data_IF_447176456601
#
_entry.id   IF_447176456601
#
_cell.length_a   1.000
_cell.length_b   1.000
_cell.length_c   1.000
_cell.angle_alpha   90.00
_cell.angle_beta   90.00
_cell.angle_gamma   90.00
#
_symmetry.space_group_name_H-M   'P 1'
#
loop_
_entity.id
_entity.type
_entity.pdbx_description
1 polymer ?
#
# COMPACT_ATOMS: atom_id res chain seq x y z
N UNK A 1 -28.31 -33.27 10.35
CA UNK A 1 -27.61 -34.26 9.75
C UNK A 1 -26.07 -33.00 9.40
N UNK A 2 -25.05 -33.50 9.75
CA UNK A 2 -23.65 -32.73 9.73
C UNK A 2 -23.16 -32.35 7.98
N UNK A 3 -23.42 -30.82 7.54
CA UNK A 3 -23.26 -31.22 6.30
C UNK A 3 -21.77 -30.97 5.82
N UNK A 4 -21.83 -31.07 4.13
CA UNK A 4 -19.88 -30.98 3.97
C UNK A 4 -18.92 -29.95 4.31
N UNK A 5 -19.47 -28.73 4.00
CA UNK A 5 -18.71 -27.64 4.73
C UNK A 5 -17.77 -28.28 6.16
N UNK A 6 -18.86 -28.33 6.81
CA UNK A 6 -18.41 -28.38 7.87
C UNK A 6 -17.50 -29.52 9.07
N UNK A 7 -17.97 -30.54 8.01
CA UNK A 7 -17.01 -31.83 7.79
C UNK A 7 -15.15 -31.72 7.51
N UNK A 8 -15.31 -31.05 6.62
CA UNK A 8 -13.98 -30.72 5.68
C UNK A 8 -13.49 -29.54 6.71
N UNK A 9 -13.62 -28.80 7.16
CA UNK A 9 -13.55 -28.10 8.32
C UNK A 9 -13.09 -28.22 9.37
N UNK A 10 -13.71 -29.03 10.30
CA UNK A 10 -13.49 -29.49 11.20
C UNK A 10 -12.48 -30.84 11.26
N UNK A 11 -12.45 -31.34 10.15
CA UNK A 11 -11.51 -32.16 9.70
C UNK A 11 -10.32 -31.31 9.71
N UNK A 12 -9.89 -30.12 8.61
CA UNK A 12 -8.56 -29.69 8.42
C UNK A 12 -8.05 -29.19 9.69
N UNK A 13 -9.21 -28.14 10.60
CA UNK A 13 -9.21 -27.89 11.49
C UNK A 13 -8.07 -28.09 12.53
N UNK A 14 -8.84 -29.51 13.32
CA UNK A 14 -7.96 -30.72 14.14
C UNK A 14 -6.55 -30.81 13.72
N UNK A 15 -6.87 -30.78 12.35
CA UNK A 15 -5.49 -31.56 11.66
C UNK A 15 -4.03 -30.35 11.85
N UNK A 16 -4.46 -29.21 11.64
CA UNK A 16 -3.86 -27.94 11.90
C UNK A 16 -3.28 -27.79 13.38
N UNK A 17 -4.31 -28.13 14.14
CA UNK A 17 -3.62 -28.30 15.44
C UNK A 17 -3.32 -29.16 16.01
N UNK A 18 -3.48 -30.66 15.57
CA UNK A 18 -2.42 -31.64 15.82
C UNK A 18 -1.02 -31.00 15.19
N UNK A 19 -0.79 -30.81 13.93
CA UNK A 19 -0.19 -29.93 13.40
C UNK A 19 1.02 -29.11 14.01
N UNK A 20 0.19 -27.94 14.90
CA UNK A 20 0.58 -26.98 15.96
C UNK A 20 1.34 -27.90 16.88
N UNK A 21 1.01 -28.47 17.35
CA UNK A 21 1.06 -29.31 18.39
C UNK A 21 2.62 -30.16 17.99
N UNK A 22 2.56 -30.90 17.42
CA UNK A 22 3.45 -31.38 17.01
C UNK A 22 4.82 -30.93 16.34
N UNK A 23 4.45 -29.55 15.90
CA UNK A 23 5.52 -28.93 15.46
C UNK A 23 6.07 -28.33 16.40
N UNK A 24 4.98 -27.58 17.51
CA UNK A 24 5.36 -27.18 18.48
C UNK A 24 6.48 -28.08 19.78
N UNK A 25 6.28 -29.18 19.96
CA UNK A 25 6.88 -29.81 20.70
C UNK A 25 8.30 -30.38 20.06
N UNK A 26 8.30 -30.91 18.91
CA UNK A 26 9.44 -31.18 18.31
C UNK A 26 10.50 -30.38 18.22
N UNK A 27 9.92 -29.27 18.16
CA UNK A 27 10.81 -27.95 18.25
C UNK A 27 11.31 -27.37 19.35
N UNK A 28 10.54 -27.66 20.20
CA UNK A 28 11.05 -27.59 21.76
C UNK A 28 12.39 -27.29 21.92
N UNK A 29 13.24 -28.57 21.66
CA UNK A 29 14.56 -28.96 22.57
C UNK A 29 15.17 -28.23 21.79
N UNK A 30 14.88 -27.36 20.62
CA UNK A 30 16.62 -26.63 19.95
C UNK A 30 16.64 -24.75 20.35
N UNK A 31 17.83 -24.36 20.11
CA UNK A 31 18.17 -23.17 20.95
C UNK A 31 16.68 -22.20 19.90
N UNK A 32 16.40 -22.58 18.55
CA UNK A 32 15.79 -21.09 18.01
C UNK A 32 14.15 -21.04 18.27
N UNK A 33 14.22 -20.87 19.64
CA UNK A 33 12.39 -20.98 19.79
C UNK A 33 11.56 -19.86 19.44
N UNK A 34 12.09 -18.79 18.28
CA UNK A 34 12.14 -17.89 18.15
C UNK A 34 10.65 -18.05 16.72
N UNK A 35 11.58 -19.20 15.79
CA UNK A 35 11.16 -19.63 14.84
C UNK A 35 9.90 -20.85 14.90
N UNK A 36 10.06 -21.95 16.23
CA UNK A 36 9.15 -22.81 16.49
C UNK A 36 7.57 -21.69 17.52
N UNK A 37 8.09 -21.05 17.29
CA UNK A 37 7.10 -20.00 18.23
C UNK A 37 6.25 -19.65 16.99
N UNK A 38 7.20 -18.81 15.90
CA UNK A 38 5.90 -18.46 15.04
C UNK A 38 5.45 -19.17 14.00
N UNK A 39 5.76 -20.30 14.13
CA UNK A 39 5.24 -21.39 13.40
C UNK A 39 4.11 -22.29 13.79
N UNK A 40 4.21 -22.27 15.47
CA UNK A 40 3.22 -22.69 16.19
C UNK A 40 2.11 -21.33 16.18
N UNK A 41 1.81 -20.40 16.29
CA UNK A 41 1.64 -19.24 16.32
C UNK A 41 0.62 -19.17 14.78
N UNK A 42 1.08 -19.62 13.69
CA UNK A 42 0.75 -19.35 12.01
C UNK A 42 -0.38 -20.80 12.21
N UNK A 43 0.11 -22.22 12.32
CA UNK A 43 -0.66 -23.39 11.97
C UNK A 43 -1.62 -23.58 13.14
N UNK A 44 -1.47 -22.65 14.71
CA UNK A 44 -2.57 -22.79 15.70
C UNK A 44 -3.83 -22.03 14.98
N UNK A 45 -3.25 -20.71 14.51
CA UNK A 45 -4.30 -19.56 14.60
C UNK A 45 -4.93 -20.20 13.07
N UNK A 46 -4.91 -20.59 12.09
CA UNK A 46 -5.08 -21.30 11.14
C UNK A 46 -6.05 -22.36 11.26
N UNK A 47 -5.66 -23.26 12.13
CA UNK A 47 -6.78 -24.29 12.95
C UNK A 47 -7.71 -23.57 13.64
N UNK A 48 -7.47 -22.92 14.15
CA UNK A 48 -8.82 -22.32 14.88
C UNK A 48 -9.85 -21.51 14.25
N UNK A 49 -9.09 -20.50 13.53
CA UNK A 49 -10.29 -19.95 12.43
C UNK A 49 -10.44 -21.11 11.50
N UNK A 50 -10.35 -22.44 11.01
CA UNK A 50 -11.02 -23.34 10.62
C UNK A 50 -12.19 -24.12 11.34
N UNK A 51 -11.60 -24.21 12.73
CA UNK A 51 -12.56 -25.04 13.26
C UNK A 51 -13.76 -23.51 13.96
N UNK A 52 -13.42 -21.96 13.78
CA UNK A 52 -14.70 -21.28 14.23
C UNK A 52 -15.31 -21.02 12.97
N UNK A 53 -14.65 -21.48 11.49
CA UNK A 53 -15.60 -21.64 10.34
C UNK A 53 -16.72 -22.35 10.42
N UNK A 54 -16.04 -23.59 10.84
CA UNK A 54 -16.90 -25.29 10.80
C UNK A 54 -17.83 -24.90 12.15
N UNK A 55 -17.77 -24.15 13.14
CA UNK A 55 -19.03 -23.96 14.08
C UNK A 55 -20.15 -22.69 13.44
N UNK A 56 -19.34 -22.04 12.85
CA UNK A 56 -20.36 -21.24 12.30
C UNK A 56 -21.53 -21.53 10.83
N UNK A 57 -20.79 -22.52 10.17
CA UNK A 57 -21.31 -23.47 9.44
C UNK A 57 -22.51 -24.65 9.88
N UNK A 58 -22.76 -24.82 11.15
CA UNK A 58 -23.40 -25.63 12.33
C UNK A 58 -24.76 -24.97 12.09
N UNK A 59 -24.06 -23.60 12.65
CA UNK A 59 -25.11 -22.31 12.91
C UNK A 59 -25.84 -21.73 11.50
N UNK A 60 -25.66 -21.40 10.87
CA UNK A 60 -26.06 -20.60 9.63
C UNK A 60 -26.28 -22.11 8.98
N UNK A 61 -26.42 -23.50 9.24
CA UNK A 61 -26.84 -24.61 8.35
C UNK A 61 -26.39 -24.66 6.89
N UNK A 62 -25.67 -25.74 7.17
CA UNK A 62 -25.18 -26.72 5.83
C UNK A 62 -26.31 -27.59 4.94
N UNK A 63 -27.45 -27.21 4.53
CA UNK A 63 -28.56 -27.38 3.81
C UNK A 63 -27.96 -27.40 2.60
N UNK A 64 -28.40 -28.36 0.88
CA UNK A 64 -28.25 -28.20 -0.32
C UNK A 64 -28.46 -26.82 -0.48
N UNK A 65 -27.54 -25.74 -0.80
CA UNK A 65 -28.19 -24.26 -0.68
C UNK A 65 -28.60 -24.15 -2.23
N UNK A 66 -29.50 -23.15 -2.35
CA UNK A 66 -30.12 -22.34 -3.31
C UNK A 66 -28.95 -22.21 -4.63
N UNK A 67 -27.76 -21.36 -3.77
CA UNK A 67 -26.63 -21.06 -4.64
C UNK A 67 -25.66 -22.15 -5.12
N UNK A 68 -26.04 -23.49 -5.53
CA UNK A 68 -25.02 -23.79 -5.93
C UNK A 68 -26.14 -24.35 -7.59
N UNK A 69 -27.38 -24.46 -7.44
CA UNK A 69 -27.84 -24.18 -9.37
C UNK A 69 -27.68 -22.92 -9.52
N UNK A 70 -27.89 -21.90 -9.17
CA UNK A 70 -27.24 -20.15 -9.45
C UNK A 70 -26.28 -20.24 -9.56
N UNK A 71 -24.91 -20.78 -8.71
CA UNK A 71 -23.41 -20.75 -9.05
C UNK A 71 -23.39 -21.62 -10.47
N UNK A 72 -23.74 -22.63 -10.87
CA UNK A 72 -23.79 -23.38 -11.89
C UNK A 72 -24.51 -22.43 -13.47
N UNK A 73 -25.24 -21.84 -12.93
CA UNK A 73 -25.76 -20.77 -13.98
C UNK A 73 -24.78 -19.29 -14.31
N UNK A 74 -23.96 -19.53 -13.34
CA UNK A 74 -23.35 -17.99 -13.07
C UNK A 74 -22.17 -17.73 -14.36
N UNK A 75 -22.71 -16.61 -14.86
CA UNK A 75 -21.05 -16.55 -15.92
C UNK A 75 -20.24 -16.16 -14.79
N UNK A 76 -18.79 -16.24 -15.53
CA UNK A 76 -17.60 -15.83 -14.94
C UNK A 76 -16.81 -14.64 -15.14
N UNK A 77 -17.38 -13.31 -14.77
CA UNK A 77 -16.92 -12.14 -14.82
C UNK A 77 -15.53 -11.98 -14.14
N UNK A 78 -14.46 -12.10 -14.86
CA UNK A 78 -13.07 -11.63 -14.30
C UNK A 78 -13.23 -10.47 -12.93
N UNK A 79 -12.24 -11.07 -12.00
CA UNK A 79 -12.22 -10.17 -10.45
C UNK A 79 -11.10 -9.96 -10.76
N UNK A 80 -10.52 -8.30 -10.84
CA UNK A 80 -9.30 -7.68 -11.33
C UNK A 80 -8.92 -7.39 -9.46
N UNK A 81 -9.98 -7.03 -8.47
CA UNK A 81 -9.45 -6.91 -7.06
C UNK A 81 -8.33 -7.72 -6.49
N UNK A 82 -8.16 -8.90 -6.59
CA UNK A 82 -7.52 -9.64 -6.06
C UNK A 82 -6.20 -9.26 -6.76
N UNK A 83 -5.29 -9.10 -8.00
CA UNK A 83 -4.34 -8.12 -8.67
C UNK A 83 -4.34 -6.60 -8.02
N UNK A 84 -5.21 -6.03 -7.91
CA UNK A 84 -5.05 -4.90 -6.83
C UNK A 84 -4.77 -5.03 -5.44
N UNK A 85 -5.15 -6.03 -4.76
CA UNK A 85 -4.85 -6.49 -3.30
C UNK A 85 -3.35 -6.68 -3.52
N UNK A 86 -2.25 -7.68 -4.64
CA UNK A 86 -1.71 -8.01 -4.03
C UNK A 86 -0.56 -6.91 -4.83
N UNK A 87 -0.79 -5.80 -5.78
CA UNK A 87 0.04 -4.59 -5.93
C UNK A 87 -0.04 -3.82 -4.07
N UNK A 88 -1.56 -4.14 -3.80
CA UNK A 88 -1.07 -2.85 -2.55
C UNK A 88 -0.03 -3.31 -1.46
N UNK A 89 -0.18 -4.84 -1.37
CA UNK A 89 1.07 -5.61 -0.26
C UNK A 89 2.53 -5.61 -0.78
N UNK A 90 2.42 -5.48 -2.54
CA UNK A 90 3.57 -4.87 -2.76
C UNK A 90 4.44 -3.56 -2.13
N UNK A 91 3.29 -2.45 -2.53
CA UNK A 91 3.55 -0.96 -1.83
C UNK A 91 3.94 -1.05 -0.71
N UNK A 92 2.86 -1.87 -0.01
CA UNK A 92 3.18 -2.08 1.93
C UNK A 92 4.65 -2.83 1.95
N UNK A 93 5.14 -3.77 1.46
CA UNK A 93 6.54 -3.99 1.49
C UNK A 93 7.16 -3.03 1.60
N UNK A 94 7.54 -2.54 0.39
CA UNK A 94 8.59 -1.74 0.26
C UNK A 94 8.45 -0.58 1.15
N UNK A 95 7.15 -0.08 1.20
CA UNK A 95 6.94 1.32 2.52
C UNK A 95 7.86 0.46 3.77
N UNK A 96 7.52 -0.32 4.49
CA UNK A 96 7.57 -0.97 5.55
C UNK A 96 9.04 -1.00 5.98
N UNK A 97 9.95 -0.78 4.77
CA UNK A 97 11.47 -0.39 4.74
C UNK A 97 11.90 0.79 4.57
N UNK A 98 11.21 1.52 3.08
CA UNK A 98 11.17 2.72 2.90
C UNK A 98 10.81 4.09 3.65
N UNK A 99 9.81 4.29 4.29
CA UNK A 99 8.97 5.52 4.42
C UNK A 99 7.52 4.74 5.21
N UNK A 100 7.09 5.08 6.57
CA UNK A 100 5.95 5.13 7.34
C UNK A 100 4.81 5.35 6.39
N UNK A 101 4.80 6.67 5.37
CA UNK A 101 4.00 7.02 4.68
C UNK A 101 3.47 6.25 3.47
N UNK A 102 4.72 5.53 2.79
CA UNK A 102 4.08 4.66 1.66
C UNK A 102 4.03 3.21 2.51
N UNK A 103 3.79 3.11 3.01
CA UNK A 103 3.68 1.83 4.02
C UNK A 103 2.12 2.18 4.48
N UNK A 104 1.69 3.32 4.59
CA UNK A 104 -0.20 3.42 4.68
C UNK A 104 -0.39 3.87 3.84
N UNK A 105 0.20 4.14 2.77
CA UNK A 105 -0.36 4.46 1.21
C UNK A 105 -0.26 2.46 0.53
N UNK A 106 0.27 1.73 0.69
CA UNK A 106 0.27 0.51 0.45
C UNK A 106 -0.89 -0.27 1.49
N UNK A 107 -1.03 -0.10 2.57
CA UNK A 107 -2.16 -0.84 3.01
C UNK A 107 -3.45 -0.08 2.75
N UNK A 108 -3.43 1.51 2.66
CA UNK A 108 -4.98 1.88 2.10
C UNK A 108 -5.89 1.40 0.96
N UNK A 109 -4.31 0.96 0.07
CA UNK A 109 -4.42 -0.26 -1.38
C UNK A 109 -5.61 -1.48 -0.66
N UNK A 110 -4.58 -2.02 0.14
CA UNK A 110 -5.51 -3.11 0.11
C UNK A 110 -6.63 -3.36 0.89
N UNK A 111 -7.15 -2.66 1.89
CA UNK A 111 -8.63 -2.14 2.41
C UNK A 111 -9.38 -1.55 1.16
N UNK A 112 -9.11 -0.90 0.63
CA UNK A 112 -9.66 -0.10 -0.94
C UNK A 112 -10.32 -1.81 -1.53
N UNK A 113 -8.95 -2.52 -1.90
CA UNK A 113 -9.35 -3.73 -3.02
C UNK A 113 -10.37 -4.36 -2.06
N UNK A 114 -9.96 -4.63 -0.92
CA UNK A 114 -10.82 -5.41 0.09
C UNK A 114 -12.75 -5.24 0.04
N UNK A 115 -12.23 -3.96 0.32
CA UNK A 115 -14.03 -3.19 0.23
C UNK A 115 -14.85 -3.44 -1.23
N UNK A 116 -13.96 -3.42 -2.19
CA UNK A 116 -14.24 -3.32 -3.42
C UNK A 116 -14.60 -4.54 -3.89
N UNK A 117 -13.80 -5.76 -3.72
CA UNK A 117 -14.15 -6.62 -3.79
C UNK A 117 -15.52 -7.22 -3.00
N UNK A 118 -15.63 -6.97 -1.75
CA UNK A 118 -16.64 -7.48 -1.00
C UNK A 118 -18.11 -6.77 -1.92
N UNK A 119 -18.11 -5.87 -2.10
CA UNK A 119 -18.78 -4.77 -2.65
C UNK A 119 -19.48 -5.57 -3.96
N UNK A 120 -18.38 -5.64 -5.08
CA UNK A 120 -18.67 -6.78 -6.06
C UNK A 120 -19.49 -8.45 -5.98
N UNK A 121 -18.85 -8.50 -5.00
CA UNK A 121 -19.29 -10.53 -4.59
C UNK A 121 -20.26 -10.18 -4.24
N UNK A 122 -20.82 -9.07 -3.33
CA UNK A 122 -22.40 -9.10 -2.72
C UNK A 122 -23.36 -8.34 -4.07
N UNK A 123 -22.81 -7.60 -5.03
CA UNK A 123 -23.74 -7.46 -5.98
C UNK A 123 -23.71 -8.35 -6.82
N UNK A 124 -22.74 -9.16 -7.04
CA UNK A 124 -22.98 -10.58 -8.17
C UNK A 124 -23.72 -11.56 -7.48
N UNK A 125 -23.93 -11.44 -6.40
CA UNK A 125 -24.78 -12.36 -5.65
C UNK A 125 -26.27 -11.63 -5.51
N UNK A 126 -26.63 -10.77 -6.00
CA UNK A 126 -28.22 -9.87 -5.83
C UNK A 126 -28.92 -10.76 -6.52
N UNK A 127 -28.73 -10.97 -8.37
CA UNK A 127 -29.52 -11.37 -9.24
C UNK A 127 -28.81 -12.27 -10.44
N UNK A 128 -29.53 -12.95 -10.89
CA UNK A 128 -28.75 -13.86 -12.08
C UNK A 128 -28.52 -12.82 -13.32
N UNK A 129 -28.94 -11.62 -13.83
CA UNK A 129 -28.84 -10.52 -14.29
C UNK A 129 -27.29 -10.19 -14.22
N UNK A 130 -26.19 -9.97 -14.85
CA UNK A 130 -24.66 -9.33 -14.80
C UNK A 130 -25.02 -7.67 -15.03
N UNK A 131 -25.65 -7.25 -16.08
CA UNK A 131 -25.86 -5.87 -16.05
C UNK A 131 -26.72 -4.95 -15.13
N UNK A 132 -27.70 -5.81 -14.60
CA UNK A 132 -28.80 -5.13 -13.47
C UNK A 132 -27.75 -5.27 -12.20
N UNK A 133 -26.72 -6.20 -11.82
CA UNK A 133 -26.19 -6.10 -10.84
C UNK A 133 -25.08 -4.98 -10.82
N UNK A 134 -24.36 -5.39 -11.81
CA UNK A 134 -23.30 -3.87 -12.00
C UNK A 134 -24.11 -2.73 -12.14
N UNK A 135 -25.25 -2.19 -12.63
CA UNK A 135 -25.74 -1.20 -12.27
C UNK A 135 -25.97 -0.72 -10.57
N UNK A 136 -26.90 -1.49 -10.16
CA UNK A 136 -26.87 -1.39 -8.66
C UNK A 136 -25.59 -1.08 -8.03
N UNK A 137 -24.09 -1.97 -8.31
CA UNK A 137 -22.72 -1.44 -7.45
C UNK A 137 -22.26 -0.23 -7.51
N UNK A 138 -22.68 -0.07 -9.20
CA UNK A 138 -22.61 1.69 -9.31
C UNK A 138 -23.01 2.74 -8.65
N UNK A 139 -24.64 2.54 -9.00
CA UNK A 139 -25.16 3.71 -7.60
C UNK A 139 -24.21 3.86 -6.39
N UNK A 140 -24.35 2.44 -5.75
CA UNK A 140 -23.68 2.88 -4.49
C UNK A 140 -22.28 3.10 -4.22
N UNK A 141 -21.21 2.72 -5.10
CA UNK A 141 -19.91 2.97 -5.10
C UNK A 141 -19.22 3.91 -5.93
N UNK A 142 -20.09 4.40 -6.92
CA UNK A 142 -19.14 5.88 -7.96
C UNK A 142 -19.23 6.88 -7.08
N UNK A 143 -20.43 7.65 -5.90
CA UNK A 143 -19.85 8.51 -4.89
C UNK A 143 -18.96 8.55 -4.30
N UNK A 144 -18.22 7.64 -4.21
CA UNK A 144 -16.80 7.09 -3.20
C UNK A 144 -15.70 6.67 -4.27
N UNK A 145 -16.17 5.90 -5.23
CA UNK A 145 -14.70 5.14 -5.97
C UNK A 145 -14.19 6.83 -6.83
N UNK A 146 -14.81 7.79 -7.44
CA UNK A 146 -14.08 8.92 -7.63
C UNK A 146 -12.84 9.61 -7.22
N UNK A 147 -13.99 9.80 -6.18
CA UNK A 147 -12.60 10.79 -5.49
C UNK A 147 -12.03 10.38 -4.37
N UNK A 148 -11.94 8.88 -4.28
CA UNK A 148 -10.83 7.86 -3.50
C UNK A 148 -9.73 8.11 -4.68
N UNK A 149 -9.76 7.10 -5.42
CA UNK A 149 -9.47 7.02 -7.36
C UNK A 149 -8.77 8.09 -7.52
N UNK A 150 -9.13 9.21 -7.63
CA UNK A 150 -8.53 10.98 -7.69
C UNK A 150 -7.30 11.07 -7.17
N UNK A 151 -7.69 11.07 -5.46
CA UNK A 151 -6.65 11.11 -4.30
C UNK A 151 -5.40 10.04 -5.03
N UNK A 152 -6.19 8.70 -4.75
CA UNK A 152 -4.80 8.10 -5.07
C UNK A 152 -3.61 8.00 -6.39
N UNK A 153 -4.61 7.96 -7.69
CA UNK A 153 -3.96 8.28 -8.73
C UNK A 153 -2.98 9.16 -8.64
N UNK A 154 -3.61 10.29 -7.91
CA UNK A 154 -2.66 11.67 -8.21
C UNK A 154 -1.56 11.74 -7.04
N UNK A 155 -2.05 11.23 -5.67
CA UNK A 155 -0.76 10.86 -4.70
C UNK A 155 0.09 10.24 -4.45
N UNK A 156 -0.42 9.08 -5.36
CA UNK A 156 0.89 7.70 -5.34
C UNK A 156 2.42 8.67 -5.92
N UNK A 157 1.64 9.01 -7.84
CA UNK A 157 2.89 9.55 -8.51
C UNK A 157 3.87 10.38 -7.73
N UNK A 158 2.90 11.93 -7.19
CA UNK A 158 3.62 12.94 -6.72
C UNK A 158 5.03 12.58 -5.55
N UNK A 159 4.29 11.90 -4.53
CA UNK A 159 5.18 11.06 -3.18
C UNK A 159 6.47 10.54 -4.04
N UNK A 160 6.13 9.44 -5.04
CA UNK A 160 7.16 8.53 -5.46
C UNK A 160 8.05 9.37 -6.31
N UNK A 161 7.47 10.62 -6.84
CA UNK A 161 7.76 11.48 -7.73
C UNK A 161 9.62 12.60 -7.37
N UNK A 162 8.68 12.67 -5.98
CA UNK A 162 9.42 13.86 -5.23
C UNK A 162 10.68 13.10 -4.40
N UNK A 163 10.50 11.72 -4.33
CA UNK A 163 11.96 11.01 -3.99
C UNK A 163 13.00 10.87 -4.96
N UNK A 164 12.13 10.16 -5.94
CA UNK A 164 13.16 10.09 -7.45
C UNK A 164 13.78 11.22 -7.33
N UNK A 165 13.11 12.33 -7.33
CA UNK A 165 13.98 13.69 -8.02
C UNK A 165 14.97 14.04 -7.05
N UNK A 166 14.53 13.93 -5.46
CA UNK A 166 15.76 13.73 -4.59
C UNK A 166 17.04 13.39 -4.79
N UNK A 167 16.51 11.87 -5.21
CA UNK A 167 17.93 11.02 -5.42
C UNK A 167 18.83 11.11 -6.61
N UNK A 168 18.13 11.88 -7.38
CA UNK A 168 18.78 11.90 -9.01
C UNK A 168 19.94 13.23 -8.99
N UNK A 169 21.31 12.64 -9.48
CA UNK A 169 22.60 13.60 -10.28
C UNK A 169 21.92 14.95 -11.13
N UNK A 170 22.56 16.10 -11.05
CA UNK A 170 21.83 16.81 -12.13
C UNK A 170 21.68 16.75 -13.38
N UNK A 171 22.54 16.20 -13.70
CA UNK A 171 22.23 15.78 -15.53
C UNK A 171 21.70 14.99 -15.80
N UNK A 172 20.92 13.43 -14.72
CA UNK A 172 20.09 12.52 -15.17
C UNK A 172 18.75 13.37 -14.61
N UNK A 173 18.39 14.35 -14.16
CA UNK A 173 17.08 14.60 -13.43
C UNK A 173 16.27 15.05 -14.71
N UNK A 174 16.71 16.05 -15.54
CA UNK A 174 16.17 16.19 -16.83
C UNK A 174 15.99 15.60 -17.96
N UNK A 175 16.47 14.38 -17.90
CA UNK A 175 17.07 13.59 -18.74
C UNK A 175 15.31 12.27 -18.33
N UNK A 176 15.25 12.02 -16.87
CA UNK A 176 13.88 11.30 -16.46
C UNK A 176 12.68 11.84 -16.28
N UNK A 177 13.01 13.54 -16.03
CA UNK A 177 11.76 14.23 -16.45
C UNK A 177 10.86 14.05 -17.95
N UNK A 178 12.00 14.44 -18.69
CA UNK A 178 11.50 14.12 -20.12
C UNK A 178 11.01 12.55 -20.25
N UNK A 179 11.60 11.73 -20.02
CA UNK A 179 11.55 10.32 -20.19
C UNK A 179 9.76 10.24 -19.52
N UNK A 180 9.70 10.44 -18.18
CA UNK A 180 8.75 10.39 -18.00
C UNK A 180 7.44 11.19 -18.60
N UNK A 181 7.73 12.19 -18.73
CA UNK A 181 6.58 13.24 -19.78
C UNK A 181 6.80 12.96 -20.38
N UNK A 182 7.50 12.05 -21.64
CA UNK A 182 7.20 11.39 -22.90
C UNK A 182 6.29 10.10 -22.74
N UNK A 183 6.73 9.32 -21.96
CA UNK A 183 5.78 8.26 -21.30
C UNK A 183 4.28 8.58 -20.80
N UNK A 184 3.94 9.71 -20.81
CA UNK A 184 2.57 10.23 -20.32
C UNK A 184 1.93 10.40 -21.07
N UNK A 185 2.83 11.53 -22.09
CA UNK A 185 2.63 11.88 -23.32
C UNK A 185 1.99 10.78 -24.20
N UNK A 186 2.82 9.80 -24.60
CA UNK A 186 2.59 8.64 -25.46
C UNK A 186 0.99 7.64 -24.62
N UNK A 187 1.19 7.63 -23.43
CA UNK A 187 -0.08 6.75 -23.10
C UNK A 187 -1.56 7.77 -23.46
N UNK A 188 -1.66 9.05 -23.03
CA UNK A 188 -2.26 9.82 -23.22
C UNK A 188 -2.91 10.09 -24.89
N UNK A 189 -1.69 10.05 -25.65
CA UNK A 189 -2.11 9.96 -27.17
C UNK A 189 -2.83 8.89 -27.31
N UNK A 190 -2.36 7.73 -26.73
CA UNK A 190 -3.18 6.13 -26.97
C UNK A 190 -4.21 6.10 -26.28
N UNK A 191 -4.59 6.79 -25.64
CA UNK A 191 -5.85 7.09 -24.94
C UNK A 191 -6.66 7.82 -25.96
N UNK A 192 -6.32 9.05 -26.45
CA UNK A 192 -6.83 9.60 -27.28
C UNK A 192 -7.05 9.07 -28.66
N UNK A 193 -6.16 8.41 -29.61
CA UNK A 193 -6.39 8.11 -30.47
C UNK A 193 -7.43 6.77 -30.98
N UNK A 194 -7.43 6.01 -29.63
CA UNK A 194 -8.33 4.37 -29.75
C UNK A 194 -8.95 4.30 -28.25
N UNK A 195 -10.43 4.94 -28.52
CA UNK A 195 -10.94 4.65 -27.47
C UNK A 195 -11.38 3.27 -27.68
N UNK A 196 -11.34 2.47 -28.18
CA UNK A 196 -11.94 1.50 -28.35
C UNK A 196 -11.23 0.25 -27.81
N UNK A 197 -9.85 0.74 -27.32
CA UNK A 197 -8.71 -0.33 -26.59
C UNK A 197 -9.53 -1.36 -25.48
N UNK A 198 -9.42 -2.34 -25.91
CA UNK A 198 -10.03 -3.78 -25.29
C UNK A 198 -9.24 -3.26 -23.77
N UNK A 199 -10.37 -3.31 -23.09
CA UNK A 199 -10.17 -2.98 -20.98
C UNK A 199 -9.10 -3.96 -20.64
N UNK A 200 -8.58 -4.80 -21.19
CA UNK A 200 -7.60 -5.69 -20.71
C UNK A 200 -6.36 -5.67 -20.95
N UNK A 201 -6.06 -4.78 -22.23
CA UNK A 201 -5.01 -3.97 -22.65
C UNK A 201 -4.68 -3.09 -22.30
N UNK A 202 -5.56 -2.13 -21.63
CA UNK A 202 -5.81 -0.83 -21.14
C UNK A 202 -4.82 -1.53 -19.51
N UNK A 203 -5.60 -2.43 -18.91
CA UNK A 203 -5.18 -3.06 -16.99
C UNK A 203 -4.16 -2.70 -17.45
N UNK A 204 -3.27 -4.14 -18.45
CA UNK A 204 -1.77 -4.50 -18.60
C UNK A 204 -0.89 -3.32 -18.77
N UNK A 205 -1.36 -2.26 -19.64
CA UNK A 205 -0.07 -1.66 -19.67
C UNK A 205 -0.18 -0.53 -18.65
N UNK A 206 -1.05 0.19 -18.10
CA UNK A 206 -1.40 0.42 -16.92
C UNK A 206 -0.67 -0.07 -15.32
N UNK A 207 -0.89 -1.52 -15.42
CA UNK A 207 -0.07 -2.29 -14.12
C UNK A 207 1.47 -2.00 -14.42
N UNK A 208 1.68 -2.52 -15.92
CA UNK A 208 3.07 -2.24 -16.08
C UNK A 208 3.86 -0.89 -15.42
N UNK A 209 3.35 0.05 -16.28
CA UNK A 209 3.49 1.37 -15.31
C UNK A 209 3.72 1.70 -14.13
N UNK A 210 2.70 1.16 -13.46
CA UNK A 210 2.66 1.97 -12.30
C UNK A 210 3.84 0.57 -11.28
N UNK A 211 3.81 -0.43 -11.91
CA UNK A 211 5.01 -1.49 -11.05
C UNK A 211 6.54 -0.67 -11.46
N UNK A 212 6.53 -0.33 -12.88
CA UNK A 212 8.03 0.25 -13.06
C UNK A 212 8.31 1.68 -11.92
N UNK A 213 6.81 2.59 -12.03
CA UNK A 213 7.42 3.81 -11.41
C UNK A 213 7.45 3.39 -9.41
N UNK A 214 6.73 2.01 -9.15
CA UNK A 214 7.37 1.43 -8.23
C UNK A 214 8.94 0.82 -7.47
N UNK A 215 9.15 0.44 -8.72
CA UNK A 215 10.73 -0.43 -9.01
C UNK A 215 11.73 0.92 -8.83
N UNK A 216 11.07 1.88 -9.76
CA UNK A 216 12.09 3.45 -10.15
C UNK A 216 12.37 3.90 -8.63
N UNK A 217 10.99 3.97 -8.16
CA UNK A 217 10.88 4.90 -6.85
C UNK A 217 12.13 3.85 -5.50
N UNK A 218 12.45 2.38 -5.55
CA UNK A 218 12.84 1.79 -4.46
C UNK A 218 14.06 2.04 -4.57
N UNK A 219 14.51 2.03 -6.31
CA UNK A 219 15.99 2.15 -6.59
C UNK A 219 16.83 3.21 -6.60
N UNK A 220 15.62 4.68 -6.71
CA UNK A 220 16.01 6.06 -6.04
C UNK A 220 16.55 5.99 -4.45
N UNK A 221 15.77 5.35 -3.64
CA UNK A 221 16.30 5.38 -2.08
C UNK A 221 17.25 4.74 -1.74
N UNK A 222 17.71 3.70 -2.78
CA UNK A 222 19.05 2.94 -2.14
C UNK A 222 19.91 3.67 -2.69
N UNK A 223 20.21 4.49 -4.00
CA UNK A 223 21.09 5.24 -4.02
C UNK A 223 21.73 6.24 -3.42
N UNK A 224 20.73 6.84 -2.24
CA UNK A 224 21.67 7.88 -1.57
C UNK A 224 21.11 8.98 -1.64
N UNK A 225 20.56 9.88 -0.90
CA UNK A 225 20.52 11.71 -1.04
C UNK A 225 21.93 12.47 -1.65
N UNK A 226 21.78 13.06 -2.64
CA UNK A 226 22.32 13.97 -2.82
C UNK A 226 23.35 14.92 -2.01
N UNK A 227 24.83 14.84 -1.88
CA UNK A 227 25.17 16.08 -0.88
C UNK A 227 25.12 17.44 -2.03
N UNK A 228 24.85 18.51 -1.61
CA UNK A 228 24.39 19.80 -2.20
C UNK A 228 26.33 19.98 -1.34
N UNK A 229 26.77 20.89 -2.79
CA UNK A 229 28.02 21.59 -2.31
C UNK A 229 27.73 23.12 -1.87
N UNK A 230 27.52 23.05 -0.61
CA UNK A 230 26.90 24.72 -0.64
C UNK A 230 28.31 25.80 -1.70
N UNK A 231 27.62 25.98 -2.57
CA UNK A 231 28.47 27.31 -3.03
C UNK A 231 28.53 28.12 -1.73
N UNK A 232 29.46 28.26 -1.02
CA UNK A 232 29.74 29.35 -0.10
C UNK A 232 29.93 30.78 -1.40
N UNK A 233 28.94 31.73 -1.18
CA UNK A 233 28.78 32.51 -2.05
C UNK A 233 29.80 33.59 -1.20
N UNK A 234 31.09 33.72 -1.70
CA UNK A 234 32.34 34.57 -1.35
C UNK A 234 31.47 36.06 -1.04
N UNK A 235 30.79 35.82 0.10
CA UNK A 235 30.75 37.67 0.69
C UNK A 235 32.51 37.91 0.93
N UNK A 236 33.06 38.70 0.55
CA UNK A 236 34.40 39.11 0.96
C UNK A 236 34.47 39.14 2.25
N UNK A 237 35.61 38.57 2.61
CA UNK A 237 36.37 39.22 3.71
C UNK A 237 36.60 40.66 3.52
N UNK A 238 36.00 41.70 4.83
CA UNK A 238 35.61 42.52 5.79
C UNK A 238 35.49 41.75 7.25
N UNK A 239 36.34 41.24 7.94
CA UNK A 239 36.81 41.29 9.25
C UNK A 239 36.62 42.89 10.13
N UNK A 240 35.89 42.59 11.21
CA UNK A 240 36.08 43.31 12.69
C UNK A 240 34.96 43.19 13.40
N UNK A 241 35.44 42.62 14.55
CA UNK A 241 35.16 42.32 15.76
C UNK A 241 33.66 41.95 16.51
N UNK A 242 33.61 41.22 17.08
CA UNK A 242 32.80 40.49 18.39
C UNK A 242 32.86 41.26 19.63
N UNK A 243 32.49 42.71 19.92
CA UNK A 243 32.32 43.17 21.28
C UNK A 243 31.16 42.88 22.47
N UNK A 244 31.20 41.53 23.24
CA UNK A 244 31.05 41.08 23.99
C UNK A 244 30.17 42.10 25.49
N UNK A 245 28.82 42.21 24.88
CA UNK A 245 28.49 43.53 25.98
C UNK A 245 28.03 43.03 27.67
N UNK A 246 29.26 43.08 28.49
CA UNK A 246 28.68 42.53 29.71
C UNK A 246 27.15 43.73 30.44
N UNK A 247 25.81 43.26 30.29
CA UNK A 247 25.04 44.39 31.18
C UNK A 247 25.21 44.23 32.82
N UNK A 248 25.95 45.60 33.05
CA UNK A 248 25.63 45.89 34.29
C UNK A 248 25.13 46.58 34.87
N UNK A 249 23.94 46.24 35.30
CA UNK A 249 22.45 46.58 36.33
C UNK A 249 22.86 47.29 37.47
N UNK A 250 22.78 48.75 37.40
CA UNK A 250 23.06 49.54 38.75
C UNK A 250 21.78 50.29 38.90
N UNK A 251 21.26 50.23 40.46
CA UNK A 251 20.05 50.53 40.19
C UNK A 251 19.94 52.22 40.36
N UNK A 252 19.38 52.65 38.99
CA UNK A 252 18.85 54.03 39.17
C UNK A 252 18.34 54.26 37.91
N UNK A 253 17.51 53.77 36.93
CA UNK A 253 17.01 54.20 35.59
C UNK A 253 17.23 54.94 34.75
N UNK A 254 18.52 54.96 34.75
CA UNK A 254 18.90 55.90 33.36
C UNK A 254 20.72 55.13 33.11
N UNK A 255 20.75 54.64 31.47
CA UNK A 255 21.60 54.19 30.91
C UNK A 255 22.83 54.99 30.35
N UNK A 256 24.12 55.20 30.75
CA UNK A 256 24.72 55.82 30.65
C UNK A 256 25.89 55.13 29.48
N UNK A 257 26.19 55.39 28.26
CA UNK A 257 27.13 54.88 27.36
C UNK A 257 28.36 55.62 27.98
N UNK A 258 29.38 54.90 28.27
CA UNK A 258 30.94 54.95 28.70
C UNK A 258 31.76 54.00 27.39
N UNK A 259 32.06 55.03 26.81
CA UNK A 259 33.45 55.09 25.69
C UNK A 259 34.76 55.05 25.94
N UNK A 260 35.51 54.39 26.32
CA UNK A 260 36.96 54.22 26.24
C UNK A 260 37.65 54.06 25.42
N UNK A 261 38.46 54.76 24.72
CA UNK A 261 38.95 54.87 23.28
C UNK A 261 40.43 54.41 23.82
N UNK A 262 41.01 52.58 23.81
CA UNK A 262 42.58 52.90 23.86
C UNK A 262 42.50 51.70 22.68
#
# INVERSE_FOLDING_TARGET
MFGTATKFLAGVGLLLIVAATVYGVGTAANSTGDVAFSGTIILGTAGAACLFLAWLSLEAGDAPSIDREREAAYELVPAYWPIMASAGVGVMIVGLVATPLLAIAGFVLIVLAAIEWTITAWADRRSTDAAANYAVRRKVMLPFEVPVYAVLFGAIPVLLGSRVLLALPRNASSWLALGVATTILIFAFVFYAKPDLKGPIMASILAIGALAVVVGGIVAIAVGERDFEHHEEDHGDDTEHTEESTLGFTGDGVAVMVVNVR
#
